data_IF_674371103170
#
_entry.id   IF_674371103170
#
_cell.length_a   1.000
_cell.length_b   1.000
_cell.length_c   1.000
_cell.angle_alpha   90.00
_cell.angle_beta   90.00
_cell.angle_gamma   90.00
#
_symmetry.space_group_name_H-M   'P 1'
#
loop_
_entity.id
_entity.type
_entity.pdbx_description
1 polymer ?
#
# COMPACT_ATOMS: atom_id res chain seq x y z
N UNK A 1 -52.77 24.55 -33.31
CA UNK A 1 -52.68 22.99 -32.69
C UNK A 1 -51.30 21.91 -33.41
N UNK A 2 -50.49 22.50 -32.83
CA UNK A 2 -49.15 21.22 -33.46
C UNK A 2 -47.81 21.58 -31.95
N UNK A 3 -48.53 20.36 -31.00
CA UNK A 3 -47.74 19.94 -29.70
C UNK A 3 -46.32 19.97 -29.72
N UNK A 4 -45.41 20.90 -29.59
CA UNK A 4 -44.14 21.01 -28.88
C UNK A 4 -43.94 19.86 -27.79
N UNK A 5 -43.06 19.22 -28.50
CA UNK A 5 -43.07 17.82 -27.40
C UNK A 5 -41.37 17.78 -27.94
N UNK A 6 -41.00 18.69 -26.71
CA UNK A 6 -39.18 18.98 -26.63
C UNK A 6 -38.86 17.77 -25.74
N UNK A 7 -38.49 16.21 -26.23
CA UNK A 7 -38.15 15.17 -25.22
C UNK A 7 -36.68 15.37 -24.67
N UNK A 8 -36.75 16.52 -23.76
CA UNK A 8 -35.40 16.48 -22.75
C UNK A 8 -35.17 15.27 -22.81
N UNK A 9 -34.13 14.66 -23.13
CA UNK A 9 -33.20 14.10 -22.98
C UNK A 9 -32.43 14.53 -21.49
N UNK A 10 -32.97 14.07 -20.34
CA UNK A 10 -31.88 14.72 -19.26
C UNK A 10 -31.07 13.65 -18.70
N UNK A 11 -29.81 14.08 -19.31
CA UNK A 11 -28.70 13.77 -19.46
C UNK A 11 -28.18 14.27 -17.65
N UNK A 12 -28.42 12.99 -16.68
CA UNK A 12 -28.28 12.87 -15.56
C UNK A 12 -26.57 12.94 -15.79
N UNK A 13 -25.71 13.57 -15.84
CA UNK A 13 -24.19 13.35 -15.63
C UNK A 13 -24.06 13.15 -14.23
N UNK A 14 -24.17 12.23 -13.33
CA UNK A 14 -23.61 12.46 -11.96
C UNK A 14 -21.96 12.12 -12.15
N UNK A 15 -21.77 12.83 -11.46
CA UNK A 15 -20.41 13.57 -11.09
C UNK A 15 -19.97 12.41 -10.62
N UNK A 16 -19.14 11.21 -10.70
CA UNK A 16 -18.57 10.57 -9.90
C UNK A 16 -17.02 10.83 -9.30
N UNK A 17 -17.24 11.32 -8.48
CA UNK A 17 -16.04 11.49 -7.39
C UNK A 17 -15.36 10.44 -7.26
N UNK A 18 -14.15 10.35 -7.93
CA UNK A 18 -13.06 9.74 -8.56
C UNK A 18 -12.19 9.71 -6.88
N UNK A 19 -12.82 8.82 -5.76
CA UNK A 19 -12.07 9.23 -4.84
C UNK A 19 -10.82 7.69 -5.03
N UNK A 20 -9.76 7.80 -5.15
CA UNK A 20 -8.52 7.08 -4.99
C UNK A 20 -8.50 6.02 -3.43
N UNK A 21 -9.28 4.85 -3.55
CA UNK A 21 -9.00 3.77 -2.73
C UNK A 21 -7.69 4.00 -2.01
N UNK A 22 -7.63 4.23 -0.53
CA UNK A 22 -6.54 4.64 0.35
C UNK A 22 -6.22 2.93 0.60
N UNK A 23 -5.29 2.32 0.24
CA UNK A 23 -4.68 1.08 1.01
C UNK A 23 -3.90 1.29 2.24
N UNK A 24 -3.92 0.52 2.99
CA UNK A 24 -3.26 0.28 4.59
C UNK A 24 -2.24 -1.27 4.75
N UNK A 25 -1.86 -0.81 5.50
CA UNK A 25 -0.45 -1.98 5.90
C UNK A 25 -0.49 -2.68 7.51
N UNK A 26 -0.79 -3.69 7.74
CA UNK A 26 -1.31 -3.94 8.96
C UNK A 26 0.00 -5.72 8.81
N UNK A 27 0.86 -5.63 10.25
CA UNK A 27 1.77 -6.23 10.32
C UNK A 27 1.18 -7.07 12.09
N UNK A 28 2.22 -7.87 12.22
CA UNK A 28 1.98 -8.62 13.60
C UNK A 28 1.57 -9.97 13.11
N UNK A 29 1.53 -10.74 14.27
CA UNK A 29 0.58 -12.31 13.96
C UNK A 29 -0.64 -12.30 13.99
N UNK A 30 -1.02 -11.32 14.71
CA UNK A 30 -3.12 -10.74 14.49
C UNK A 30 -3.26 -9.83 13.72
N UNK A 31 -2.37 -9.49 12.69
CA UNK A 31 -2.93 -8.45 12.26
C UNK A 31 -2.97 -7.44 12.33
N UNK A 32 -3.30 -6.72 13.56
CA UNK A 32 -3.49 -5.04 14.56
C UNK A 32 -2.10 -4.73 14.42
N UNK A 33 -1.09 -4.20 14.22
CA UNK A 33 -0.07 -3.07 14.05
C UNK A 33 -0.30 -2.67 12.87
N UNK A 34 -0.27 -1.42 12.65
CA UNK A 34 -0.41 -0.58 11.93
C UNK A 34 0.85 -0.34 11.13
N UNK A 35 1.24 -0.49 9.44
CA UNK A 35 2.33 -0.04 9.28
C UNK A 35 2.44 0.55 8.41
N UNK A 36 1.49 1.73 8.30
CA UNK A 36 1.52 3.00 6.82
C UNK A 36 0.07 2.50 5.78
N UNK A 37 -0.10 3.41 5.39
CA UNK A 37 -0.33 4.25 3.76
C UNK A 37 0.53 3.73 3.00
N UNK A 38 -0.03 2.91 1.87
CA UNK A 38 0.81 1.96 1.05
C UNK A 38 0.61 3.12 -0.30
N UNK A 39 -0.17 3.54 -0.20
CA UNK A 39 -0.25 4.64 -1.58
C UNK A 39 -0.86 6.09 -1.32
N UNK A 40 0.33 6.67 -0.49
CA UNK A 40 -0.43 7.65 0.14
C UNK A 40 0.70 8.55 -0.21
N UNK A 41 0.76 9.95 -0.42
CA UNK A 41 1.80 10.74 -0.72
C UNK A 41 2.87 11.05 -0.10
N UNK A 42 4.00 11.35 -0.38
CA UNK A 42 5.26 11.10 0.60
C UNK A 42 5.81 12.04 1.70
N UNK A 43 4.31 12.92 1.45
CA UNK A 43 4.53 13.88 2.68
C UNK A 43 3.04 13.99 3.40
N UNK A 44 2.41 12.43 3.39
CA UNK A 44 1.66 12.06 4.14
C UNK A 44 2.05 11.66 5.84
N UNK A 45 2.11 11.77 6.63
CA UNK A 45 2.73 11.75 8.00
C UNK A 45 2.38 9.53 8.07
N UNK A 46 1.25 9.41 7.41
CA UNK A 46 1.01 7.95 7.81
C UNK A 46 1.79 7.34 6.33
N UNK A 47 2.34 7.73 5.63
CA UNK A 47 2.56 7.02 3.83
C UNK A 47 3.89 6.50 4.43
N UNK A 48 4.05 4.92 4.06
CA UNK A 48 5.09 4.79 3.54
C UNK A 48 6.55 5.59 2.86
N UNK A 49 5.56 5.88 2.34
CA UNK A 49 6.85 7.16 1.09
C UNK A 49 7.45 7.99 1.77
N UNK A 50 6.88 8.60 3.17
CA UNK A 50 7.50 9.45 3.76
C UNK A 50 8.50 9.23 4.66
N UNK A 51 9.87 9.32 4.09
CA UNK A 51 11.15 8.56 4.89
C UNK A 51 11.65 9.89 6.05
N UNK A 52 11.34 10.88 6.43
CA UNK A 52 11.05 11.22 7.67
C UNK A 52 9.86 10.94 8.32
N UNK A 53 8.92 10.24 7.97
CA UNK A 53 8.00 9.93 8.89
C UNK A 53 7.65 8.32 9.66
N UNK A 54 7.15 8.19 10.48
CA UNK A 54 7.11 6.97 11.36
C UNK A 54 6.93 5.90 10.51
N UNK A 55 6.38 5.27 9.10
CA UNK A 55 6.24 4.57 8.74
C UNK A 55 6.89 4.21 7.37
N UNK A 56 7.54 5.53 7.11
CA UNK A 56 8.65 5.59 5.79
C UNK A 56 10.30 5.94 6.14
N UNK A 57 10.18 6.03 7.39
CA UNK A 57 11.99 6.30 7.75
C UNK A 57 12.41 4.95 7.97
N UNK A 58 13.59 4.33 6.95
CA UNK A 58 14.46 3.41 7.52
C UNK A 58 14.81 3.80 9.06
N UNK A 59 14.70 4.47 10.02
CA UNK A 59 15.16 4.45 10.97
C UNK A 59 13.92 3.73 12.23
N UNK A 60 12.66 3.72 11.54
CA UNK A 60 11.96 3.43 12.60
C UNK A 60 11.22 2.13 12.82
N UNK A 61 11.32 1.44 13.71
CA UNK A 61 10.83 0.19 14.15
C UNK A 61 9.71 -0.45 13.14
N UNK A 62 8.76 0.65 13.23
CA UNK A 62 7.50 0.07 12.78
C UNK A 62 7.47 0.39 11.16
N UNK A 63 8.58 1.01 10.42
CA UNK A 63 8.90 1.15 8.88
C UNK A 63 9.14 -0.25 8.73
N UNK A 64 8.24 -0.42 7.01
CA UNK A 64 8.75 -2.07 6.35
C UNK A 64 10.14 -1.72 5.79
N UNK A 65 10.61 -0.08 5.90
CA UNK A 65 12.35 0.18 5.01
C UNK A 65 13.36 -0.05 5.97
N UNK A 66 12.98 0.24 7.44
CA UNK A 66 14.06 -0.59 8.25
C UNK A 66 14.84 -1.75 8.02
N UNK A 67 15.90 -2.20 7.62
CA UNK A 67 16.41 -3.34 7.72
C UNK A 67 16.36 -3.87 9.05
N UNK A 68 16.83 -3.49 10.28
CA UNK A 68 17.01 -3.79 11.18
C UNK A 68 15.85 -4.25 12.11
N UNK A 69 14.50 -3.80 11.84
CA UNK A 69 13.71 -3.61 12.56
C UNK A 69 12.35 -4.43 12.06
N UNK A 70 11.58 -5.09 12.79
CA UNK A 70 10.66 -5.94 13.09
C UNK A 70 9.57 -6.31 11.86
N UNK A 71 9.45 -5.34 11.01
CA UNK A 71 8.62 -5.44 9.69
C UNK A 71 9.67 -4.88 8.39
N UNK A 72 10.71 -4.73 8.78
CA UNK A 72 11.63 -4.51 7.18
C UNK A 72 12.82 -5.36 7.67
N UNK A 73 13.03 -6.08 7.80
CA UNK A 73 14.31 -7.29 8.26
C UNK A 73 13.68 -8.25 7.49
N UNK A 74 14.48 -8.66 6.79
CA UNK A 74 15.12 -9.94 5.71
C UNK A 74 14.71 -11.21 6.38
N UNK A 75 15.01 -10.92 7.56
CA UNK A 75 15.16 -12.52 9.05
C UNK A 75 13.56 -12.57 9.37
N UNK A 76 12.96 -11.38 9.44
CA UNK A 76 11.75 -11.37 10.69
C UNK A 76 10.56 -12.21 9.99
N UNK A 77 10.03 -12.83 10.76
CA UNK A 77 8.61 -13.69 10.50
C UNK A 77 7.31 -12.85 10.31
N UNK A 78 7.65 -11.49 10.63
CA UNK A 78 6.70 -9.94 10.20
C UNK A 78 7.37 -9.69 9.30
N UNK A 79 8.29 -9.68 8.55
CA UNK A 79 8.70 -8.40 7.03
C UNK A 79 7.58 -9.20 5.92
N UNK A 80 7.48 -8.46 5.06
CA UNK A 80 7.16 -8.59 3.76
C UNK A 80 8.55 -9.05 2.98
N UNK A 81 9.91 -8.73 3.31
CA UNK A 81 10.80 -9.14 2.40
C UNK A 81 11.13 -10.99 2.72
N UNK A 82 11.14 -11.04 4.17
CA UNK A 82 11.38 -12.42 4.09
C UNK A 82 10.47 -13.33 3.39
N UNK A 83 11.09 -14.22 2.67
CA UNK A 83 10.56 -14.93 2.10
C UNK A 83 9.72 -16.80 2.51
N UNK A 84 10.40 -16.65 4.16
CA UNK A 84 9.77 -17.68 4.82
C UNK A 84 9.15 -17.32 6.23
N UNK A 85 8.54 -15.60 5.88
CA UNK A 85 8.03 -14.95 7.26
C UNK A 85 6.52 -15.91 7.21
N UNK A 86 6.65 -16.38 8.49
CA UNK A 86 5.64 -16.53 9.04
C UNK A 86 4.11 -16.18 8.80
N UNK A 87 4.31 -14.77 9.40
CA UNK A 87 3.11 -13.77 9.50
C UNK A 87 3.51 -12.43 8.57
N UNK A 88 3.69 -12.83 7.46
CA UNK A 88 4.11 -11.67 6.31
C UNK A 88 2.63 -10.70 6.77
N UNK A 89 3.09 -9.40 6.86
CA UNK A 89 2.03 -8.07 6.32
C UNK A 89 0.78 -8.48 5.80
N UNK A 90 -0.78 -7.55 5.70
CA UNK A 90 -1.66 -7.48 5.09
C UNK A 90 -2.01 -6.62 4.48
N UNK A 91 -2.53 -6.58 3.11
CA UNK A 91 -3.21 -5.03 2.61
C UNK A 91 -4.66 -5.02 2.86
N UNK A 92 -5.19 -3.52 3.13
CA UNK A 92 -6.48 -3.87 3.47
C UNK A 92 -6.51 -2.19 3.30
N UNK A 93 -8.16 -1.89 2.77
CA UNK A 93 -8.64 -1.09 2.43
C UNK A 93 -9.31 -0.30 3.59
N UNK A 94 -9.73 0.99 3.61
CA UNK A 94 -10.16 1.40 4.79
C UNK A 94 -11.42 1.03 5.65
N UNK A 95 -12.12 0.19 4.58
CA UNK A 95 -13.48 -0.89 5.80
C UNK A 95 -13.16 -2.23 5.80
N UNK A 96 -12.02 -2.31 5.53
CA UNK A 96 -11.30 -3.63 6.13
C UNK A 96 -11.17 -4.87 5.19
N UNK A 97 -11.72 -4.38 3.86
CA UNK A 97 -11.71 -5.65 2.81
C UNK A 97 -9.80 -5.48 2.31
N UNK A 98 -10.09 -7.15 2.51
CA UNK A 98 -8.29 -7.74 2.19
C UNK A 98 -8.37 -8.02 0.84
N UNK A 99 -6.86 -7.73 0.38
CA UNK A 99 -6.41 -7.27 -0.44
C UNK A 99 -5.10 -8.31 -0.79
N UNK A 100 -4.71 -8.80 -0.02
CA UNK A 100 -3.72 -9.76 -0.10
C UNK A 100 -2.61 -10.06 1.14
N UNK A 101 -1.82 -10.46 1.19
CA UNK A 101 -0.50 -10.95 2.10
C UNK A 101 0.37 -9.68 1.23
N UNK A 102 1.28 -8.97 1.99
CA UNK A 102 2.30 -8.17 1.30
C UNK A 102 3.91 -9.12 1.69
N UNK A 103 4.34 -10.10 0.38
CA UNK A 103 5.39 -10.80 0.68
C UNK A 103 5.91 -11.18 -0.40
N UNK A 104 7.69 -11.33 -0.30
CA UNK A 104 8.11 -11.44 -1.74
C UNK A 104 8.14 -12.96 -1.86
N UNK A 105 7.37 -13.57 -0.79
CA UNK A 105 6.99 -15.04 -1.75
C UNK A 105 5.63 -15.48 -2.42
N UNK A 106 6.22 -15.97 -3.76
CA UNK A 106 5.48 -15.99 -4.89
C UNK A 106 4.85 -16.88 -4.56
N UNK A 107 4.97 -17.95 -3.46
CA UNK A 107 4.16 -19.34 -3.79
C UNK A 107 2.61 -18.91 -2.36
N UNK A 108 2.77 -18.07 -1.70
CA UNK A 108 2.01 -17.50 -0.96
C UNK A 108 0.66 -17.45 -1.44
N UNK A 109 -0.30 -18.17 -0.80
CA UNK A 109 -1.84 -18.53 -1.10
C UNK A 109 -2.20 -16.91 -1.01
N UNK A 110 -3.19 -16.38 -1.63
CA UNK A 110 -3.56 -15.25 -1.32
C UNK A 110 -2.92 -13.85 -1.54
N UNK A 111 -1.32 -14.44 -2.05
CA UNK A 111 -0.47 -12.59 -1.87
C UNK A 111 -0.85 -11.78 -2.84
N UNK A 112 -0.67 -10.35 -2.08
CA UNK A 112 -1.37 -9.36 -2.78
C UNK A 112 -0.78 -9.48 -4.19
N UNK A 113 -1.47 -8.94 -5.64
CA UNK A 113 -0.70 -8.97 -6.76
C UNK A 113 -1.02 -8.08 -7.59
N UNK A 114 -0.60 -6.85 -7.49
CA UNK A 114 -1.02 -6.05 -8.16
C UNK A 114 0.31 -5.15 -8.46
N UNK A 115 0.66 -3.57 -9.65
CA UNK A 115 1.80 -3.28 -10.08
C UNK A 115 2.71 -2.57 -8.86
N UNK A 116 1.81 -2.18 -7.72
CA UNK A 116 2.58 -1.27 -6.64
C UNK A 116 3.38 -2.37 -5.83
N UNK A 117 2.67 -3.28 -5.34
CA UNK A 117 3.08 -4.13 -4.73
C UNK A 117 4.30 -5.34 -4.95
N UNK A 118 4.07 -5.53 -6.36
CA UNK A 118 4.56 -6.23 -7.15
C UNK A 118 6.38 -5.21 -7.82
N UNK A 119 6.22 -4.24 -7.47
CA UNK A 119 7.32 -3.00 -7.76
C UNK A 119 7.81 -3.01 -6.34
N UNK A 120 7.37 -2.97 -4.84
CA UNK A 120 8.08 -2.92 -3.98
C UNK A 120 8.83 -4.38 -3.93
N UNK A 121 8.26 -5.55 -4.07
CA UNK A 121 8.72 -6.64 -3.50
C UNK A 121 9.78 -6.91 -4.45
N UNK A 122 9.85 -6.82 -5.93
CA UNK A 122 11.05 -6.87 -7.18
C UNK A 122 11.97 -5.60 -6.51
N UNK A 123 11.86 -4.67 -6.37
CA UNK A 123 13.02 -3.31 -5.84
C UNK A 123 13.28 -2.81 -4.60
N UNK A 124 12.53 -3.52 -3.44
CA UNK A 124 13.09 -3.46 -2.22
C UNK A 124 14.36 -3.21 -1.87
N UNK A 125 15.73 -3.98 -2.53
CA UNK A 125 16.82 -2.99 -1.89
C UNK A 125 17.20 -2.11 -2.57
N UNK A 126 16.25 -1.50 -3.83
CA UNK A 126 16.80 -0.42 -4.23
C UNK A 126 15.91 0.79 -3.57
N UNK A 127 14.34 0.82 -3.41
CA UNK A 127 13.76 1.30 -2.89
C UNK A 127 13.80 1.84 -1.53
N UNK A 128 14.53 1.23 -0.18
CA UNK A 128 15.23 1.59 0.79
C UNK A 128 16.15 2.18 0.53
N UNK A 129 17.23 2.33 -0.35
CA UNK A 129 18.48 3.32 -0.21
C UNK A 129 18.04 4.60 -0.56
N UNK A 130 16.73 4.49 -1.46
CA UNK A 130 16.59 6.10 -1.35
C UNK A 130 14.87 6.28 -1.46
N UNK A 131 13.69 6.32 -0.77
CA UNK A 131 12.79 5.91 -0.74
C UNK A 131 11.84 7.36 -1.58
N UNK A 132 12.81 8.46 -1.32
CA UNK A 132 11.70 9.70 -2.11
C UNK A 132 11.82 9.65 -3.75
N UNK A 133 13.23 9.15 -4.11
CA UNK A 133 13.43 9.32 -5.51
C UNK A 133 12.62 7.72 -6.11
N UNK A 134 12.43 6.88 -5.54
CA UNK A 134 11.30 6.04 -5.71
C UNK A 134 9.79 6.05 -6.01
N UNK A 135 9.69 7.23 -5.06
CA UNK A 135 8.00 8.27 -5.34
C UNK A 135 7.41 7.83 -6.18
N UNK A 136 9.05 9.19 -6.27
CA UNK A 136 8.63 10.21 -7.71
C UNK A 136 9.13 9.43 -9.31
N UNK A 137 9.61 8.13 -9.17
CA UNK A 137 9.70 6.58 -10.07
C UNK A 137 8.22 6.18 -10.32
N UNK A 138 7.33 6.27 -9.17
CA UNK A 138 6.38 5.11 -9.39
C UNK A 138 4.78 5.75 -9.59
N UNK A 139 4.91 7.15 -8.53
CA UNK A 139 3.73 8.59 -8.89
C UNK A 139 4.09 9.47 -9.32
#
# INVERSE_FOLDING_TARGET
MKRILFFIVCCIFSMHCIFSQTLYIYGGEDHDVFLGKLNASKYDSKSIWNEYGTYGSEYNANSIWNEYGTYGSEYSSYSPFNSYASYPPVIVDEEGNFYGYFTVNKYKSKRANFDLVNIICEYYESIREDVDEWYDKIF
#
